data_IF_743183064582
#
_entry.id   IF_743183064582
#
_cell.length_a   1.000
_cell.length_b   1.000
_cell.length_c   1.000
_cell.angle_alpha   90.00
_cell.angle_beta   90.00
_cell.angle_gamma   90.00
#
_symmetry.space_group_name_H-M   'P 1'
#
loop_
_entity.id
_entity.type
_entity.pdbx_description
1 polymer ?
#
# COMPACT_ATOMS: atom_id res chain seq x y z
N UNK A 1 31.10 -8.11 -12.78
CA UNK A 1 30.71 -9.16 -13.07
C UNK A 1 28.78 -8.78 -12.73
N UNK A 2 28.04 -8.86 -14.03
CA UNK A 2 26.70 -8.29 -13.66
C UNK A 2 25.90 -8.92 -13.36
N UNK A 3 25.24 -8.61 -12.31
CA UNK A 3 23.84 -9.82 -11.98
C UNK A 3 22.92 -10.00 -12.81
N UNK A 4 22.60 -11.03 -13.29
CA UNK A 4 21.41 -11.42 -14.24
C UNK A 4 20.31 -12.23 -12.80
N UNK A 5 19.67 -11.62 -12.60
CA UNK A 5 18.35 -12.49 -11.73
C UNK A 5 17.88 -13.52 -13.02
N UNK A 6 18.05 -14.50 -12.45
CA UNK A 6 17.32 -15.87 -12.71
C UNK A 6 15.82 -16.36 -12.91
N UNK A 7 15.24 -15.21 -13.89
CA UNK A 7 13.60 -15.24 -13.94
C UNK A 7 13.48 -17.08 -14.51
N UNK A 8 12.39 -17.70 -14.37
CA UNK A 8 12.02 -19.05 -14.96
C UNK A 8 10.73 -18.93 -14.70
N UNK A 9 9.53 -18.64 -15.73
CA UNK A 9 8.32 -18.85 -15.70
C UNK A 9 7.76 -20.25 -15.63
N UNK A 10 6.81 -20.85 -14.39
CA UNK A 10 6.49 -22.21 -14.30
C UNK A 10 4.86 -22.09 -14.41
N UNK A 11 4.57 -23.25 -15.09
CA UNK A 11 3.13 -22.96 -14.44
C UNK A 11 1.94 -22.85 -13.76
N UNK A 12 2.87 -22.83 -12.63
CA UNK A 12 2.02 -22.49 -11.34
C UNK A 12 1.92 -20.93 -11.42
N UNK A 13 2.96 -20.17 -12.13
CA UNK A 13 3.16 -18.41 -12.16
C UNK A 13 1.88 -17.98 -13.33
N UNK A 14 2.16 -19.12 -14.44
CA UNK A 14 1.28 -18.61 -15.10
C UNK A 14 -0.64 -19.00 -15.22
N UNK A 15 -0.58 -19.62 -14.14
CA UNK A 15 -2.24 -20.04 -13.68
C UNK A 15 -2.33 -19.11 -12.53
N UNK A 16 -1.39 -18.46 -11.57
CA UNK A 16 -1.92 -17.13 -11.03
C UNK A 16 -2.16 -15.80 -11.18
N UNK A 17 -1.14 -16.08 -12.48
CA UNK A 17 -1.68 -14.66 -13.37
C UNK A 17 -2.92 -14.37 -14.22
N UNK A 18 -3.46 -15.48 -14.81
CA UNK A 18 -4.26 -16.00 -15.42
C UNK A 18 -5.61 -15.75 -14.26
N UNK A 19 -5.62 -16.29 -13.15
CA UNK A 19 -6.48 -16.39 -11.60
C UNK A 19 -6.72 -14.78 -11.67
N UNK A 20 -5.46 -13.83 -11.73
CA UNK A 20 -5.30 -12.31 -10.98
C UNK A 20 -5.79 -11.50 -12.32
N UNK A 21 -5.95 -11.55 -13.82
CA UNK A 21 -6.34 -10.84 -14.97
C UNK A 21 -8.06 -11.48 -14.47
N UNK A 22 -8.53 -12.52 -14.43
CA UNK A 22 -10.21 -12.65 -14.13
C UNK A 22 -10.34 -11.62 -13.21
N UNK A 23 -9.66 -11.86 -11.92
CA UNK A 23 -10.49 -10.83 -10.35
C UNK A 23 -10.21 -9.81 -10.74
N UNK A 24 -9.23 -8.87 -11.50
CA UNK A 24 -8.89 -7.35 -12.37
C UNK A 24 -10.38 -7.53 -13.07
N UNK A 25 -11.13 -8.04 -13.70
CA UNK A 25 -11.85 -7.86 -15.22
C UNK A 25 -13.09 -7.46 -14.08
N UNK A 26 -13.27 -8.54 -13.23
CA UNK A 26 -14.31 -8.75 -12.50
C UNK A 26 -14.81 -7.41 -11.70
N UNK A 27 -13.24 -7.22 -11.28
CA UNK A 27 -13.86 -5.69 -10.10
C UNK A 27 -14.24 -4.57 -11.01
N UNK A 28 -13.47 -4.80 -12.35
CA UNK A 28 -13.61 -3.37 -13.51
C UNK A 28 -14.96 -3.03 -13.81
N UNK A 29 -15.41 -4.58 -14.00
CA UNK A 29 -16.96 -4.24 -14.77
C UNK A 29 -17.78 -3.85 -13.41
N UNK A 30 -17.67 -4.45 -12.23
CA UNK A 30 -18.53 -4.15 -10.96
C UNK A 30 -18.64 -2.78 -10.39
N UNK A 31 -17.28 -1.96 -11.04
CA UNK A 31 -17.41 -0.78 -10.47
C UNK A 31 -18.41 0.68 -10.63
N UNK A 32 -19.14 1.06 -9.36
CA UNK A 32 -19.96 1.49 -9.38
C UNK A 32 -19.33 3.07 -8.42
N UNK A 33 -18.71 3.91 -9.21
CA UNK A 33 -17.46 4.77 -9.07
C UNK A 33 -17.91 6.02 -7.81
N UNK A 34 -18.94 6.00 -6.82
CA UNK A 34 -19.33 6.50 -5.76
C UNK A 34 -18.71 6.05 -4.13
N UNK A 35 -17.80 5.10 -4.45
CA UNK A 35 -16.99 4.42 -3.21
C UNK A 35 -15.87 4.80 -3.42
N UNK A 36 -15.14 4.86 -4.54
CA UNK A 36 -14.02 4.24 -4.74
C UNK A 36 -13.13 5.51 -3.18
N UNK A 37 -13.45 6.67 -3.62
CA UNK A 37 -12.24 7.22 -2.87
C UNK A 37 -12.18 7.02 -1.27
N UNK A 38 -13.40 6.21 -0.77
CA UNK A 38 -13.34 5.88 0.79
C UNK A 38 -12.48 4.56 1.27
N UNK A 39 -12.62 3.86 -0.30
CA UNK A 39 -12.04 2.56 0.04
C UNK A 39 -10.85 2.51 -0.10
N UNK A 40 -10.09 3.51 -1.42
CA UNK A 40 -8.94 3.71 -1.22
C UNK A 40 -7.92 4.07 -0.58
N UNK A 41 -8.57 5.47 -0.02
CA UNK A 41 -8.37 5.93 1.82
C UNK A 41 -8.09 4.85 3.23
N UNK A 42 -8.84 3.77 2.76
CA UNK A 42 -8.90 2.75 3.99
C UNK A 42 -7.65 1.63 3.27
N UNK A 43 -7.57 1.16 1.94
CA UNK A 43 -6.44 0.43 1.55
C UNK A 43 -5.17 1.13 1.70
N UNK A 44 -4.58 2.41 1.47
CA UNK A 44 -3.80 2.75 1.85
C UNK A 44 -3.21 2.99 2.92
N UNK A 45 -3.94 3.12 4.33
CA UNK A 45 -3.74 2.92 5.68
C UNK A 45 -3.52 1.60 6.30
N UNK A 46 -4.63 0.55 5.47
CA UNK A 46 -3.62 -0.85 5.69
C UNK A 46 -2.58 -1.17 4.90
N UNK A 47 -2.26 -1.02 3.98
CA UNK A 47 -0.79 -0.85 3.21
C UNK A 47 0.40 -0.44 4.11
N UNK A 48 -0.18 1.12 4.79
CA UNK A 48 1.19 1.55 5.15
C UNK A 48 1.80 0.73 6.73
N UNK A 49 0.33 0.34 7.46
CA UNK A 49 0.57 -0.54 9.24
C UNK A 49 0.85 -1.87 8.35
N UNK A 50 0.83 -2.32 7.55
CA UNK A 50 0.97 -3.80 7.09
C UNK A 50 2.79 -3.74 6.69
N UNK A 51 3.04 -2.59 5.90
CA UNK A 51 4.66 -2.24 5.54
C UNK A 51 5.66 -2.54 6.91
N UNK A 52 4.90 -0.85 7.40
CA UNK A 52 5.46 -0.37 8.77
C UNK A 52 5.61 -1.39 9.62
N UNK A 53 4.61 -2.55 9.94
CA UNK A 53 4.78 -4.18 11.31
C UNK A 53 5.37 -4.90 10.68
N UNK A 54 6.15 -5.04 9.37
CA UNK A 54 7.08 -5.32 8.92
C UNK A 54 8.59 -5.25 9.58
N UNK A 55 8.78 -4.12 9.43
CA UNK A 55 9.79 -3.24 9.71
C UNK A 55 9.91 -2.95 11.82
N UNK A 56 9.11 -3.92 12.23
CA UNK A 56 8.59 -4.04 13.77
C UNK A 56 7.77 -2.60 13.71
N UNK A 57 7.71 -1.67 13.81
CA UNK A 57 6.75 -0.59 13.57
C UNK A 57 5.53 -0.90 15.11
N UNK A 58 5.31 -0.63 16.16
CA UNK A 58 4.08 -0.92 17.01
C UNK A 58 3.43 -0.34 16.95
N UNK A 59 2.96 0.70 15.85
CA UNK A 59 1.38 1.32 15.57
C UNK A 59 0.34 1.22 15.21
N UNK A 60 -0.65 0.80 16.13
CA UNK A 60 -1.50 0.60 15.31
C UNK A 60 -2.25 1.41 14.39
N UNK A 61 -3.67 0.92 13.57
CA UNK A 61 -4.17 1.58 12.54
C UNK A 61 -5.21 2.99 12.93
N UNK A 62 -5.22 3.16 14.01
CA UNK A 62 -6.17 4.25 14.81
C UNK A 62 -4.84 5.05 14.53
N UNK A 63 -3.88 4.88 15.62
CA UNK A 63 -2.67 5.35 15.19
C UNK A 63 -1.81 6.06 14.38
N UNK A 64 -1.73 5.32 13.06
CA UNK A 64 -1.96 6.02 11.85
C UNK A 64 -2.99 6.32 10.92
N UNK A 65 -3.81 6.62 11.89
CA UNK A 65 -4.95 7.41 10.83
C UNK A 65 -5.16 8.46 11.97
N UNK A 66 -4.50 8.82 12.94
CA UNK A 66 -4.39 10.09 13.46
C UNK A 66 -3.48 10.64 12.96
N UNK A 67 -1.87 9.66 12.39
CA UNK A 67 -0.90 10.44 12.15
C UNK A 67 -1.15 11.18 10.85
N UNK A 68 -1.99 10.51 9.94
CA UNK A 68 -2.67 11.17 8.81
C UNK A 68 -3.52 12.50 8.91
N UNK A 69 -4.35 12.22 9.86
CA UNK A 69 -5.15 13.66 10.44
C UNK A 69 -4.62 14.48 11.05
N UNK A 70 -3.13 14.60 11.19
CA UNK A 70 -2.67 15.65 12.14
C UNK A 70 -3.06 15.78 13.61
N UNK A 71 -3.64 14.62 14.31
CA UNK A 71 -4.41 14.57 15.60
C UNK A 71 -3.19 14.04 16.71
N UNK A 72 -2.75 14.44 17.69
CA UNK A 72 -2.05 14.41 18.53
C UNK A 72 -1.73 12.95 19.09
N UNK A 73 -1.17 12.19 19.12
CA UNK A 73 -0.77 10.54 18.83
C UNK A 73 0.27 10.22 20.52
N UNK A 74 0.27 9.54 21.39
CA UNK A 74 1.13 8.92 22.03
C UNK A 74 1.56 7.75 21.15
N UNK A 75 3.19 7.70 21.28
CA UNK A 75 4.24 6.80 20.71
C UNK A 75 5.63 7.23 20.72
N UNK A 76 6.27 6.28 20.18
CA UNK A 76 7.91 6.51 19.91
C UNK A 76 7.77 7.34 19.08
N UNK A 77 8.60 8.80 19.25
CA UNK A 77 8.91 9.66 17.97
C UNK A 77 9.39 9.18 17.08
N UNK A 78 10.14 7.89 17.37
CA UNK A 78 11.19 7.45 16.28
C UNK A 78 10.29 7.02 14.86
N UNK A 79 9.20 5.93 15.24
CA UNK A 79 8.01 5.05 14.66
C UNK A 79 6.92 5.93 13.90
N UNK A 80 6.35 7.06 14.94
CA UNK A 80 5.89 8.52 14.21
C UNK A 80 6.61 9.13 13.04
N UNK A 81 7.83 9.43 12.91
CA UNK A 81 8.30 9.53 12.34
C UNK A 81 8.77 8.84 10.98
N UNK A 82 8.85 7.52 10.91
CA UNK A 82 8.80 6.18 10.10
C UNK A 82 7.22 6.63 9.31
N UNK A 83 6.39 6.40 10.04
CA UNK A 83 4.97 6.70 9.31
C UNK A 83 4.96 8.02 8.33
N UNK A 84 5.07 9.18 8.85
CA UNK A 84 5.16 10.50 8.58
C UNK A 84 5.95 10.49 7.17
N UNK A 85 7.17 9.88 7.11
CA UNK A 85 8.24 9.37 6.24
C UNK A 85 7.88 8.63 5.20
N UNK A 86 6.92 7.75 5.40
CA UNK A 86 6.65 7.08 4.50
C UNK A 86 5.17 6.98 3.64
N UNK A 87 4.47 7.75 4.68
CA UNK A 87 3.27 9.21 4.02
C UNK A 87 3.75 10.03 2.65
N UNK A 88 4.95 10.56 3.27
CA UNK A 88 5.58 11.64 2.27
C UNK A 88 6.09 11.05 1.07
N UNK A 89 6.84 9.49 1.16
CA UNK A 89 7.64 9.12 0.06
C UNK A 89 6.11 8.41 -0.75
N UNK A 90 4.85 7.80 -0.46
CA UNK A 90 4.27 7.34 -1.17
C UNK A 90 3.07 8.94 -1.96
N UNK A 91 3.26 9.56 -1.29
CA UNK A 91 2.62 10.79 -2.09
C UNK A 91 3.56 11.33 -3.57
N UNK A 92 4.87 11.30 -3.40
CA UNK A 92 5.79 11.14 -3.91
C UNK A 92 5.87 10.40 -5.43
N UNK A 93 5.83 9.39 -5.19
CA UNK A 93 5.71 8.11 -5.82
C UNK A 93 4.33 8.50 -6.74
N UNK A 94 2.92 8.59 -6.15
CA UNK A 94 1.84 8.64 -6.57
C UNK A 94 2.24 9.78 -7.82
N UNK A 95 2.68 11.26 -7.07
CA UNK A 95 3.06 12.09 -7.92
C UNK A 95 3.80 11.84 -9.57
N UNK A 96 5.11 11.04 -9.07
CA UNK A 96 5.68 10.48 -10.15
C UNK A 96 5.02 10.05 -11.35
N UNK A 97 4.17 8.86 -10.77
CA UNK A 97 3.83 7.76 -11.63
C UNK A 97 2.66 9.02 -12.86
N UNK A 98 2.02 9.91 -12.27
CA UNK A 98 1.14 10.41 -13.04
C UNK A 98 -0.38 10.61 -12.25
N UNK A 99 -0.36 9.44 -11.12
CA UNK A 99 -1.82 9.27 -10.57
C UNK A 99 -1.83 10.32 -9.78
N UNK A 100 -2.95 11.32 -9.73
CA UNK A 100 -3.28 12.18 -9.35
C UNK A 100 -4.27 12.26 -8.47
#
# INVERSE_FOLDING_TARGET
MNYEPSFTITSKILNLTILLCELLTKIDLNNKFTTIPKILRKNRIRTIRASLAIENNSLNLEQITAVINNKRILGNSREIQEVKTFIRLMKRLCNLMGLK
#
